data_IF_604333333669
#
_entry.id   IF_604333333669
#
_cell.length_a   1.000
_cell.length_b   1.000
_cell.length_c   1.000
_cell.angle_alpha   90.00
_cell.angle_beta   90.00
_cell.angle_gamma   90.00
#
_symmetry.space_group_name_H-M   'P 1'
#
loop_
_entity.id
_entity.type
_entity.pdbx_description
1 polymer ?
#
# COMPACT_ATOMS: atom_id res chain seq x y z
N UNK A 1 0.98 53.86 44.01
CA UNK A 1 0.18 53.36 42.63
C UNK A 1 0.06 53.51 41.94
N UNK A 2 0.66 55.24 41.02
CA UNK A 2 0.61 55.46 39.77
C UNK A 2 2.30 54.71 38.66
N UNK A 3 2.64 54.11 39.74
CA UNK A 3 4.45 54.13 38.99
C UNK A 3 4.33 52.32 39.19
N UNK A 4 3.67 51.75 40.10
CA UNK A 4 3.50 50.02 39.75
C UNK A 4 2.46 49.42 38.47
N UNK A 5 1.45 50.47 38.71
CA UNK A 5 0.57 50.28 37.34
C UNK A 5 1.19 50.26 35.76
N UNK A 6 2.21 51.52 35.75
CA UNK A 6 2.99 51.41 34.90
C UNK A 6 4.11 50.20 34.48
N UNK A 7 4.51 49.88 35.44
CA UNK A 7 5.59 48.67 35.18
C UNK A 7 4.01 47.61 34.82
N UNK A 8 3.84 47.20 35.71
CA UNK A 8 2.72 46.02 35.44
C UNK A 8 1.98 45.99 33.59
N UNK A 9 1.80 47.27 32.84
CA UNK A 9 1.07 47.38 31.68
C UNK A 9 2.63 47.25 30.38
N UNK A 10 4.04 47.45 30.98
CA UNK A 10 5.24 46.99 30.56
C UNK A 10 5.43 46.05 30.20
N UNK A 11 5.09 44.94 31.23
CA UNK A 11 5.73 43.73 31.12
C UNK A 11 4.31 43.17 30.86
N UNK A 12 3.70 43.32 30.85
CA UNK A 12 2.17 42.40 30.29
C UNK A 12 2.43 42.87 28.44
N UNK A 13 2.48 44.04 27.77
CA UNK A 13 2.84 44.51 26.41
C UNK A 13 4.19 43.34 26.46
N UNK A 14 5.68 43.39 26.85
CA UNK A 14 6.70 42.53 26.29
C UNK A 14 6.06 41.01 26.74
N UNK A 15 5.46 40.51 27.39
CA UNK A 15 4.82 38.99 27.26
C UNK A 15 3.56 38.95 26.38
N UNK A 16 2.96 39.88 25.88
CA UNK A 16 2.33 39.88 24.67
C UNK A 16 3.24 39.87 23.26
N UNK A 17 3.93 40.67 23.14
CA UNK A 17 4.96 40.61 22.40
C UNK A 17 5.45 39.61 22.06
N UNK A 18 6.31 38.65 23.09
CA UNK A 18 6.99 37.49 22.99
C UNK A 18 6.00 36.08 22.75
N UNK A 19 4.68 36.40 22.81
CA UNK A 19 3.89 35.04 22.34
C UNK A 19 3.89 35.45 21.00
N UNK A 20 3.63 36.06 20.00
CA UNK A 20 3.51 36.58 18.80
C UNK A 20 4.97 35.67 18.10
N UNK A 21 6.08 35.89 18.46
CA UNK A 21 7.15 35.51 18.16
C UNK A 21 7.30 33.82 18.13
N UNK A 22 6.72 33.30 18.86
CA UNK A 22 6.32 31.71 19.16
C UNK A 22 5.47 30.77 18.01
N UNK A 23 4.61 31.52 16.99
CA UNK A 23 3.59 31.04 16.21
C UNK A 23 4.23 31.66 14.76
N UNK A 24 5.25 31.35 14.62
CA UNK A 24 5.77 31.88 13.33
C UNK A 24 7.12 30.52 12.55
N UNK A 25 6.72 29.46 12.87
CA UNK A 25 6.72 28.37 11.73
C UNK A 25 5.95 28.91 10.91
N UNK A 26 5.71 29.78 9.82
CA UNK A 26 5.21 29.75 8.30
C UNK A 26 5.67 28.19 7.54
N UNK A 27 4.88 28.35 7.52
CA UNK A 27 4.96 26.58 6.44
C UNK A 27 5.99 27.35 5.43
N UNK A 28 7.23 26.33 5.21
CA UNK A 28 7.55 26.68 3.98
C UNK A 28 7.19 27.42 3.04
N UNK A 29 7.51 28.68 2.38
CA UNK A 29 7.24 28.94 1.01
C UNK A 29 8.08 27.46 0.24
N UNK A 30 7.16 27.83 -1.26
CA UNK A 30 7.51 27.02 -2.32
C UNK A 30 9.29 27.60 -2.58
N UNK A 31 10.00 27.64 -2.33
CA UNK A 31 11.18 28.21 -2.79
C UNK A 31 12.59 26.86 -2.47
N UNK A 32 11.85 25.94 -1.93
CA UNK A 32 13.22 24.84 -1.78
C UNK A 32 12.99 23.85 -2.97
N UNK A 33 12.45 24.23 -3.81
CA UNK A 33 12.48 23.47 -5.58
C UNK A 33 13.82 22.85 -6.07
N UNK A 34 14.44 22.29 -5.36
CA UNK A 34 15.86 22.15 -5.25
C UNK A 34 15.82 20.32 -4.78
N UNK A 35 14.82 19.61 -4.95
CA UNK A 35 14.63 18.20 -4.98
C UNK A 35 15.39 17.61 -4.00
N UNK A 36 15.65 18.59 -2.45
CA UNK A 36 15.43 17.45 -1.09
C UNK A 36 14.23 17.13 -0.62
N UNK A 37 14.44 15.98 -0.05
CA UNK A 37 12.91 15.55 0.71
C UNK A 37 12.72 16.25 1.90
N UNK A 38 11.19 16.56 2.12
CA UNK A 38 10.82 16.76 3.39
C UNK A 38 10.48 16.40 4.56
N UNK A 39 11.46 16.37 5.96
CA UNK A 39 11.10 15.37 6.59
C UNK A 39 10.34 15.33 7.66
N UNK A 40 9.08 14.63 7.60
CA UNK A 40 8.24 15.11 8.79
C UNK A 40 6.88 15.16 8.42
N UNK A 41 5.57 14.74 8.54
CA UNK A 41 4.41 15.50 7.88
C UNK A 41 3.51 14.34 8.28
N UNK A 42 2.18 14.21 8.35
CA UNK A 42 1.57 12.81 7.95
C UNK A 42 0.84 13.36 6.03
N UNK A 43 0.75 12.66 5.34
CA UNK A 43 -0.06 12.55 4.12
C UNK A 43 -1.23 11.72 4.18
N UNK A 44 -2.23 12.57 3.99
CA UNK A 44 -4.16 12.70 4.21
C UNK A 44 -4.57 12.35 2.66
N UNK A 45 -5.14 10.86 2.42
CA UNK A 45 -5.79 11.06 1.26
C UNK A 45 -7.01 10.30 1.20
N UNK A 46 -7.70 9.87 0.78
CA UNK A 46 -9.23 9.64 0.22
C UNK A 46 -9.11 8.43 -0.79
N UNK A 47 -9.90 7.41 -0.42
CA UNK A 47 -10.16 6.25 -1.42
C UNK A 47 -11.71 6.43 -1.58
N UNK A 48 -12.37 5.74 -2.56
CA UNK A 48 -13.49 5.19 -2.82
C UNK A 48 -14.22 4.39 -1.94
N UNK A 49 -13.20 3.16 -1.81
CA UNK A 49 -13.33 1.56 -1.65
C UNK A 49 -13.35 1.79 0.30
N UNK A 50 -14.17 1.31 1.03
CA UNK A 50 -13.61 0.60 2.20
C UNK A 50 -12.51 -0.02 2.77
N UNK A 51 -11.74 0.14 3.71
CA UNK A 51 -10.62 -1.02 3.88
C UNK A 51 -11.41 -2.07 5.47
N UNK A 52 -11.30 -2.85 4.70
CA UNK A 52 -12.14 -3.77 6.07
C UNK A 52 -11.50 -4.68 6.58
N UNK A 53 -10.14 -5.00 6.37
CA UNK A 53 -8.99 -5.71 6.78
C UNK A 53 -7.37 -5.08 6.73
N UNK A 54 -6.77 -5.64 7.58
CA UNK A 54 -5.29 -5.34 7.06
C UNK A 54 -4.35 -6.36 6.61
N UNK A 55 -5.23 -7.57 6.06
CA UNK A 55 -4.83 -8.51 5.42
C UNK A 55 -4.17 -7.97 3.67
N UNK A 56 -3.42 -8.50 3.32
CA UNK A 56 -3.22 -7.99 2.31
C UNK A 56 -3.96 -8.72 1.23
N UNK A 57 -4.50 -9.81 1.51
CA UNK A 57 -5.23 -10.84 0.21
C UNK A 57 -6.84 -10.65 0.57
N UNK A 58 -6.92 -9.67 1.27
CA UNK A 58 -8.91 -9.14 1.30
C UNK A 58 -8.54 -7.84 0.76
N UNK A 59 -7.47 -7.18 0.32
CA UNK A 59 -7.37 -5.91 -0.01
C UNK A 59 -6.78 -5.66 -1.51
N UNK A 60 -6.31 -7.43 -2.09
CA UNK A 60 -5.52 -6.69 -3.61
C UNK A 60 -6.14 -7.12 -4.32
N UNK A 61 -7.54 -7.15 -4.52
CA UNK A 61 -8.23 -7.76 -6.01
C UNK A 61 -8.06 -6.20 -6.44
N UNK A 62 -8.57 -4.91 -5.59
CA UNK A 62 -8.58 -3.73 -5.97
C UNK A 62 -7.17 -2.57 -6.42
N UNK A 63 -7.18 -2.06 -7.03
CA UNK A 63 -5.89 -1.44 -7.22
C UNK A 63 -5.77 -0.25 -5.89
N UNK A 64 -7.01 0.58 -5.61
CA UNK A 64 -6.99 1.37 -4.64
C UNK A 64 -6.32 0.41 -3.31
N UNK A 65 -6.64 -0.64 -2.85
CA UNK A 65 -6.15 -1.33 -1.89
C UNK A 65 -4.91 -1.89 -2.35
N UNK A 66 -4.34 -2.25 -3.57
CA UNK A 66 -2.63 -2.60 -3.37
C UNK A 66 -2.20 -0.65 -3.31
N UNK A 67 -2.90 0.29 -4.20
CA UNK A 67 -1.73 0.80 -3.91
C UNK A 67 -1.48 1.85 -1.77
N UNK A 68 -2.34 1.40 -0.94
CA UNK A 68 -2.31 1.10 0.63
C UNK A 68 -1.45 0.60 0.95
N UNK A 69 -1.99 -0.94 0.67
CA UNK A 69 -0.96 -2.34 1.21
C UNK A 69 0.52 -2.79 0.99
N UNK A 70 1.03 -1.69 -0.89
CA UNK A 70 2.01 -2.04 -1.28
C UNK A 70 3.24 -0.98 -0.34
N UNK A 71 2.32 -0.10 0.83
CA UNK A 71 3.77 0.82 2.15
C UNK A 71 3.19 0.20 3.42
N UNK A 72 2.64 -1.10 3.48
CA UNK A 72 2.01 -1.90 4.98
C UNK A 72 3.29 -3.15 4.18
N UNK A 73 2.82 -3.66 3.32
CA UNK A 73 4.30 -4.97 2.98
C UNK A 73 5.16 -4.55 1.86
N UNK A 74 6.11 -5.50 1.95
CA UNK A 74 7.12 -5.60 0.66
C UNK A 74 7.14 -6.82 0.18
N UNK A 75 7.24 -7.01 -1.19
CA UNK A 75 7.03 -8.30 -2.07
C UNK A 75 8.54 -9.15 -2.06
N UNK A 76 8.48 -10.00 -2.66
CA UNK A 76 9.78 -10.49 -2.96
C UNK A 76 10.99 -9.91 -3.22
N UNK A 77 10.30 -9.13 -4.41
CA UNK A 77 10.90 -8.02 -5.30
C UNK A 77 9.83 -7.42 -6.02
N UNK A 78 10.38 -6.16 -6.42
CA UNK A 78 9.90 -5.36 -7.81
C UNK A 78 10.49 -5.46 -9.13
N UNK A 79 9.89 -5.56 -9.73
CA UNK A 79 10.83 -5.63 -11.72
C UNK A 79 10.49 -4.09 -11.92
N UNK A 80 11.55 -3.70 -11.88
CA UNK A 80 11.67 -2.38 -12.98
C UNK A 80 11.38 -2.31 -14.66
N UNK A 81 11.56 -1.18 -14.83
CA UNK A 81 11.13 -1.28 -16.53
C UNK A 81 12.03 -1.97 -17.59
N UNK A 82 13.08 -1.69 -17.04
CA UNK A 82 14.45 -2.35 -17.69
C UNK A 82 14.76 -3.60 -17.61
N UNK A 83 13.84 -4.22 -16.73
CA UNK A 83 13.56 -5.62 -16.67
C UNK A 83 14.20 -5.86 -15.37
N UNK A 84 15.59 -5.13 -14.76
CA UNK A 84 16.21 -5.27 -13.41
C UNK A 84 15.22 -5.68 -12.39
N UNK A 85 15.64 -6.46 -11.42
CA UNK A 85 15.05 -6.51 -10.36
C UNK A 85 15.12 -6.08 -8.68
N UNK A 86 14.24 -5.32 -8.18
CA UNK A 86 14.43 -4.39 -6.57
C UNK A 86 14.50 -5.69 -5.76
N UNK A 87 15.14 -6.37 -4.93
CA UNK A 87 15.03 -7.06 -3.89
C UNK A 87 14.29 -6.23 -3.19
N UNK A 88 13.20 -6.99 -2.25
CA UNK A 88 12.83 -6.43 -1.39
C UNK A 88 13.34 -7.50 0.16
N UNK A 89 12.09 -8.60 0.51
CA UNK A 89 12.46 -9.49 1.23
C UNK A 89 13.10 -10.61 0.68
N UNK A 90 13.23 -11.06 -0.65
CA UNK A 90 14.54 -11.80 -0.74
C UNK A 90 15.42 -10.93 -1.43
N UNK A 91 17.09 -11.81 -1.11
CA UNK A 91 17.97 -11.45 -1.29
C UNK A 91 18.40 -12.02 -2.94
N UNK A 92 17.47 -13.18 -3.05
CA UNK A 92 18.09 -13.39 -4.79
C UNK A 92 17.11 -14.71 -4.96
N UNK A 93 17.07 -14.93 -5.80
CA UNK A 93 16.48 -16.19 -6.83
C UNK A 93 17.02 -17.21 -7.68
N UNK A 94 17.74 -18.11 -7.78
CA UNK A 94 18.53 -18.78 -8.91
C UNK A 94 17.42 -19.66 -9.21
N UNK A 95 17.41 -19.93 -10.48
CA UNK A 95 16.57 -20.36 -11.34
C UNK A 95 17.24 -21.93 -11.95
N UNK A 96 17.03 -23.00 -12.17
CA UNK A 96 17.56 -24.07 -12.89
C UNK A 96 17.59 -23.95 -14.35
N UNK A 97 18.65 -24.41 -15.00
CA UNK A 97 18.29 -23.94 -16.52
C UNK A 97 16.97 -24.35 -17.20
N UNK A 98 16.34 -25.65 -16.93
CA UNK A 98 15.59 -25.91 -17.10
C UNK A 98 13.66 -25.02 -16.68
N UNK A 99 14.12 -23.96 -16.04
CA UNK A 99 13.19 -22.99 -15.84
C UNK A 99 12.35 -23.76 -14.77
N UNK A 100 11.97 -24.36 -14.20
CA UNK A 100 11.18 -25.56 -12.86
C UNK A 100 11.37 -25.17 -11.76
N UNK A 101 12.94 -25.15 -11.38
CA UNK A 101 13.24 -24.84 -9.76
C UNK A 101 13.79 -23.84 -9.99
N UNK A 102 13.48 -22.92 -8.58
CA UNK A 102 13.49 -21.41 -8.28
C UNK A 102 13.80 -21.51 -7.01
N UNK A 103 15.05 -21.50 -6.33
CA UNK A 103 15.61 -21.50 -4.97
C UNK A 103 15.69 -20.15 -5.16
N UNK A 104 14.52 -19.77 -3.68
CA UNK A 104 14.68 -18.18 -3.21
C UNK A 104 15.60 -18.24 -2.19
N UNK A 105 15.94 -17.18 -1.28
CA UNK A 105 17.03 -16.54 -0.40
C UNK A 105 16.13 -15.59 0.21
N UNK A 106 16.32 -15.56 1.64
CA UNK A 106 15.48 -14.58 2.06
C UNK A 106 16.88 -13.55 2.38
N UNK A 107 16.53 -11.98 2.61
CA UNK A 107 17.25 -11.62 3.26
C UNK A 107 17.79 -12.21 4.55
N UNK A 108 18.61 -11.74 5.37
CA UNK A 108 18.60 -12.42 7.11
C UNK A 108 18.89 -11.03 8.08
N UNK A 109 17.98 -9.90 7.92
CA UNK A 109 18.00 -8.25 8.62
C UNK A 109 16.32 -7.83 8.32
N UNK A 110 15.48 -8.98 8.21
CA UNK A 110 14.24 -8.71 7.90
C UNK A 110 13.35 -8.86 9.26
N UNK A 111 12.72 -8.01 9.26
CA UNK A 111 11.70 -8.36 10.87
C UNK A 111 10.32 -7.85 10.13
N UNK A 112 9.25 -8.12 10.83
CA UNK A 112 7.93 -7.98 11.14
C UNK A 112 7.86 -6.47 11.99
N UNK A 113 6.72 -5.41 11.92
CA UNK A 113 6.41 -4.64 12.46
C UNK A 113 6.52 -4.71 13.85
N UNK A 114 6.38 -6.09 14.49
CA UNK A 114 6.45 -6.23 16.54
C UNK A 114 8.11 -6.67 16.90
N UNK A 115 8.84 -6.88 15.49
CA UNK A 115 10.16 -7.72 15.95
C UNK A 115 10.46 -8.64 15.73
N UNK A 116 9.43 -9.49 15.31
CA UNK A 116 9.46 -11.21 15.15
C UNK A 116 10.16 -11.08 13.89
N UNK A 117 10.86 -12.22 13.59
CA UNK A 117 11.76 -12.15 12.60
C UNK A 117 10.76 -12.80 11.18
N UNK A 118 11.19 -12.67 9.75
CA UNK A 118 10.93 -12.43 8.75
C UNK A 118 11.49 -14.19 8.27
N UNK A 119 10.77 -15.36 8.15
CA UNK A 119 11.29 -16.37 7.76
C UNK A 119 10.81 -17.18 6.49
N UNK A 120 11.47 -17.97 5.91
CA UNK A 120 10.51 -19.62 5.07
C UNK A 120 9.22 -20.07 5.90
N UNK A 121 9.14 -19.93 7.23
CA UNK A 121 7.64 -20.54 7.59
C UNK A 121 6.49 -19.76 7.63
N UNK A 122 6.56 -18.53 7.78
CA UNK A 122 5.79 -17.36 6.39
C UNK A 122 5.61 -17.25 5.22
N UNK A 123 6.24 -17.87 4.45
CA UNK A 123 6.61 -18.26 3.30
C UNK A 123 5.18 -19.38 2.99
N UNK A 124 5.30 -20.58 3.69
CA UNK A 124 4.83 -22.05 3.86
C UNK A 124 3.48 -21.86 4.36
N UNK A 125 3.40 -20.76 5.70
CA UNK A 125 1.99 -19.97 6.33
C UNK A 125 0.86 -20.06 5.01
N UNK A 126 1.92 -18.96 4.15
CA UNK A 126 1.07 -18.14 3.37
C UNK A 126 0.60 -18.77 2.16
N UNK A 127 1.57 -19.69 1.95
CA UNK A 127 1.13 -20.80 0.40
C UNK A 127 0.18 -21.62 0.88
N UNK A 128 0.01 -22.43 1.99
CA UNK A 128 -0.67 -23.60 2.44
C UNK A 128 -2.28 -22.67 2.81
N UNK A 129 -2.25 -21.43 3.41
CA UNK A 129 -3.30 -20.68 3.38
C UNK A 129 -3.99 -20.47 1.74
N UNK A 130 -2.99 -20.09 0.86
CA UNK A 130 -3.54 -19.60 -0.21
C UNK A 130 -4.42 -20.97 -1.69
N UNK A 131 -3.30 -21.98 -0.93
CA UNK A 131 -3.43 -23.45 -1.69
C UNK A 131 -5.01 -23.55 -1.18
N UNK A 132 -5.40 -23.66 -0.05
CA UNK A 132 -6.76 -23.77 0.41
C UNK A 132 -8.16 -24.12 -0.38
N UNK A 133 -8.80 -24.95 -0.81
CA UNK A 133 -9.42 -24.64 -2.01
C UNK A 133 -10.54 -23.72 -1.54
N UNK A 134 -11.22 -23.98 -0.15
CA UNK A 134 -12.48 -22.85 0.43
C UNK A 134 -11.91 -21.30 0.35
N UNK A 135 -10.57 -21.41 0.36
CA UNK A 135 -9.89 -19.85 0.98
C UNK A 135 -9.91 -19.41 -0.85
N UNK A 136 -9.17 -20.43 -1.72
CA UNK A 136 -8.39 -20.13 -2.89
C UNK A 136 -8.79 -18.36 -3.25
N UNK A 137 -7.86 -17.37 -2.97
CA UNK A 137 -8.49 -16.15 -3.89
C UNK A 137 -7.70 -16.00 -4.59
N UNK A 138 -8.24 -15.22 -5.91
CA UNK A 138 -8.24 -15.19 -7.15
C UNK A 138 -6.73 -14.76 -7.57
N UNK A 139 -5.93 -14.34 -6.44
CA UNK A 139 -4.40 -14.10 -6.73
C UNK A 139 -3.56 -15.94 -6.48
N UNK A 140 -4.26 -16.43 -6.17
CA UNK A 140 -3.53 -17.70 -5.63
C UNK A 140 -3.53 -18.84 -7.22
N UNK A 141 -4.10 -18.34 -8.01
CA UNK A 141 -4.24 -18.63 -9.32
C UNK A 141 -2.38 -18.27 -10.13
N UNK A 142 -2.19 -17.69 -9.77
CA UNK A 142 -0.79 -17.07 -9.94
C UNK A 142 0.35 -18.03 -9.67
N UNK A 143 0.28 -18.73 -8.31
CA UNK A 143 0.96 -20.32 -8.50
C UNK A 143 0.86 -21.53 -8.95
N UNK A 144 -0.12 -21.27 -9.89
CA UNK A 144 -0.40 -22.76 -10.70
C UNK A 144 0.25 -22.50 -11.85
N UNK A 145 0.66 -23.80 -12.52
CA UNK A 145 1.57 -23.99 -13.81
C UNK A 145 1.31 -25.39 -14.81
N UNK A 146 0.01 -25.30 -15.79
CA UNK A 146 -0.80 -26.05 -16.57
C UNK A 146 -1.53 -26.66 -15.39
N UNK A 147 -2.49 -25.65 -14.28
CA UNK A 147 -3.54 -26.10 -14.01
C UNK A 147 -2.97 -26.14 -12.07
N UNK A 148 -2.02 -26.94 -12.38
CA UNK A 148 -1.08 -27.70 -10.79
C UNK A 148 -0.85 -26.51 -9.89
N UNK A 149 -0.56 -26.32 -8.72
CA UNK A 149 -0.10 -25.93 -7.73
C UNK A 149 1.52 -26.36 -7.61
N UNK A 150 2.18 -24.73 -7.10
CA UNK A 150 4.13 -25.28 -7.59
C UNK A 150 4.10 -25.94 -5.82
N UNK A 151 4.97 -27.08 -6.07
CA UNK A 151 4.99 -27.91 -4.87
C UNK A 151 6.60 -26.68 -4.10
N UNK A 152 6.16 -26.42 -2.68
CA UNK A 152 7.38 -25.89 -2.50
C UNK A 152 8.21 -26.54 -0.76
N UNK A 153 9.96 -26.52 -0.52
CA UNK A 153 10.26 -27.04 0.43
C UNK A 153 11.38 -25.68 0.93
N UNK A 154 11.03 -25.92 2.93
CA UNK A 154 11.24 -25.44 3.17
C UNK A 154 13.08 -25.69 3.29
N UNK A 155 13.99 -25.17 3.36
CA UNK A 155 15.45 -25.70 3.46
C UNK A 155 16.10 -25.30 4.63
N UNK A 156 15.79 -24.18 5.14
CA UNK A 156 16.45 -23.35 6.36
C UNK A 156 15.63 -21.95 6.57
N UNK A 157 15.68 -21.36 7.59
CA UNK A 157 14.80 -20.26 7.78
C UNK A 157 14.69 -19.00 6.83
N UNK A 158 16.26 -19.10 5.56
CA UNK A 158 16.36 -18.30 4.96
C UNK A 158 16.05 -18.83 3.23
N UNK A 159 15.84 -20.04 3.05
CA UNK A 159 16.40 -20.46 2.15
C UNK A 159 15.13 -21.54 1.71
N UNK A 160 14.05 -21.28 0.71
CA UNK A 160 13.05 -22.35 0.28
C UNK A 160 13.14 -22.32 -1.05
N UNK A 161 13.09 -23.49 -1.63
CA UNK A 161 12.82 -24.17 -3.10
C UNK A 161 11.42 -24.69 -3.83
N UNK A 162 11.43 -23.91 -4.92
CA UNK A 162 9.99 -23.92 -5.45
C UNK A 162 10.10 -24.98 -6.49
N UNK A 163 9.09 -25.83 -7.03
CA UNK A 163 9.11 -26.64 -8.22
C UNK A 163 7.74 -26.15 -9.01
N UNK A 164 8.18 -26.16 -10.51
CA UNK A 164 6.62 -26.17 -11.27
C UNK A 164 7.15 -27.34 -12.46
N UNK A 165 5.94 -27.63 -12.73
CA UNK A 165 5.85 -28.75 -13.95
C UNK A 165 6.71 -28.18 -15.25
N UNK A 166 6.82 -26.84 -15.42
CA UNK A 166 7.41 -26.11 -16.58
C UNK A 166 7.94 -25.35 -16.40
N UNK A 167 8.70 -24.57 -17.02
CA UNK A 167 9.27 -23.10 -17.27
C UNK A 167 8.05 -22.18 -17.61
N UNK A 168 8.35 -20.95 -17.00
CA UNK A 168 7.10 -20.29 -16.50
C UNK A 168 7.62 -18.60 -16.02
N UNK A 169 7.21 -17.89 -16.91
CA UNK A 169 7.81 -16.44 -16.69
C UNK A 169 6.48 -15.76 -15.63
N UNK A 170 5.51 -16.04 -15.58
CA UNK A 170 3.98 -16.16 -14.83
C UNK A 170 4.44 -16.39 -13.37
N UNK A 171 4.44 -17.26 -13.22
CA UNK A 171 5.17 -17.73 -11.91
C UNK A 171 6.23 -16.98 -11.30
N UNK A 172 7.96 -17.25 -12.08
CA UNK A 172 8.48 -16.04 -11.87
C UNK A 172 8.08 -14.76 -11.06
N UNK A 173 7.07 -14.04 -12.40
CA UNK A 173 6.48 -12.46 -11.47
C UNK A 173 5.66 -13.01 -10.30
N UNK A 174 4.78 -13.95 -10.27
CA UNK A 174 3.95 -14.31 -9.04
C UNK A 174 4.72 -14.98 -7.45
N UNK A 175 5.69 -15.40 -7.85
CA UNK A 175 6.98 -15.03 -6.80
C UNK A 175 7.62 -13.97 -6.19
N UNK A 176 7.91 -13.09 -7.38
CA UNK A 176 8.14 -11.59 -6.95
C UNK A 176 7.42 -10.64 -6.45
N UNK A 177 5.58 -10.75 -6.56
CA UNK A 177 4.71 -10.36 -5.95
C UNK A 177 4.01 -11.12 -4.93
N UNK A 178 4.76 -11.83 -4.21
CA UNK A 178 4.57 -12.83 -3.09
C UNK A 178 4.50 -11.65 -2.17
N UNK A 179 3.45 -11.42 -1.35
CA UNK A 179 3.59 -10.81 -0.02
C UNK A 179 2.91 -11.88 1.17
N UNK A 180 4.19 -11.73 1.95
CA UNK A 180 3.94 -12.71 3.14
C UNK A 180 2.75 -12.57 4.32
N UNK A 181 2.54 -13.39 5.03
CA UNK A 181 1.72 -13.44 6.23
C UNK A 181 2.06 -13.76 6.99
N UNK A 182 2.20 -12.87 7.87
CA UNK A 182 2.85 -12.70 9.77
C UNK A 182 2.02 -14.54 10.53
N UNK A 183 2.78 -15.67 10.29
CA UNK A 183 2.41 -16.46 10.57
C UNK A 183 1.94 -16.59 12.05
N UNK A 184 3.27 -15.85 12.87
CA UNK A 184 2.77 -15.96 14.17
C UNK A 184 1.66 -14.47 14.29
N UNK A 185 1.11 -14.09 13.88
CA UNK A 185 0.05 -13.65 14.21
C UNK A 185 -1.06 -14.50 14.60
N UNK A 186 -1.21 -15.56 13.59
CA UNK A 186 -2.67 -16.28 13.23
C UNK A 186 -2.28 -18.12 13.64
N UNK A 187 -1.55 -17.78 14.64
CA UNK A 187 -1.15 -18.95 15.65
C UNK A 187 -2.71 -20.14 15.88
N UNK A 188 -2.87 -21.18 15.77
CA UNK A 188 -4.17 -21.64 16.32
C UNK A 188 -5.32 -21.34 15.20
N UNK A 189 -5.17 -20.64 14.30
CA UNK A 189 -6.53 -20.05 13.10
C UNK A 189 -6.05 -20.62 12.31
N UNK A 190 -7.63 -21.62 12.18
CA UNK A 190 -7.27 -22.76 10.93
C UNK A 190 -7.31 -22.13 9.61
N UNK A 191 -6.55 -23.00 9.09
CA UNK A 191 -6.00 -22.20 7.42
C UNK A 191 -7.30 -21.56 6.71
N UNK A 192 -8.53 -22.55 6.76
CA UNK A 192 -10.03 -21.97 6.26
C UNK A 192 -10.29 -20.81 6.48
N UNK A 193 -9.81 -20.32 7.83
CA UNK A 193 -10.35 -18.90 8.53
C UNK A 193 -9.01 -17.83 8.72
N UNK A 194 -7.98 -18.05 8.28
CA UNK A 194 -7.36 -16.81 8.02
C UNK A 194 -7.27 -15.44 7.42
N UNK A 195 -8.04 -15.94 6.12
CA UNK A 195 -8.79 -14.69 5.47
C UNK A 195 -10.01 -13.51 6.33
N UNK A 196 -10.47 -14.28 7.10
CA UNK A 196 -11.59 -14.00 7.64
C UNK A 196 -11.92 -13.68 9.14
N UNK A 197 -10.67 -14.02 9.79
CA UNK A 197 -10.26 -14.67 11.36
C UNK A 197 -10.39 -12.72 11.64
N UNK A 198 -10.58 -12.34 13.10
CA UNK A 198 -10.51 -11.06 13.52
C UNK A 198 -9.37 -10.69 14.01
N UNK A 199 -7.78 -11.62 13.47
CA UNK A 199 -6.95 -11.01 13.66
C UNK A 199 -6.29 -10.50 12.40
N UNK A 200 -7.16 -10.35 11.55
CA UNK A 200 -6.77 -9.64 10.31
C UNK A 200 -7.26 -7.87 10.74
N UNK A 201 -7.66 -7.18 11.86
CA UNK A 201 -8.22 -5.77 12.12
C UNK A 201 -6.81 -5.31 12.61
N UNK A 202 -5.12 -6.29 13.40
CA UNK A 202 -4.32 -5.76 14.04
C UNK A 202 -3.20 -7.17 13.63
N UNK A 203 -2.26 -6.91 12.66
CA UNK A 203 -1.15 -7.81 12.41
C UNK A 203 -0.47 -6.67 11.88
N UNK A 204 1.20 -7.66 12.18
CA UNK A 204 2.26 -7.28 11.72
C UNK A 204 2.81 -7.13 10.08
N UNK A 205 3.23 -6.24 9.70
CA UNK A 205 3.40 -5.71 8.64
C UNK A 205 4.83 -5.73 8.17
N UNK A 206 5.35 -6.04 6.78
CA UNK A 206 6.64 -5.98 6.73
C UNK A 206 7.28 -4.34 5.88
N UNK A 207 6.44 -3.41 5.55
CA UNK A 207 6.81 -2.28 5.09
C UNK A 207 7.60 -1.48 5.68
N UNK A 208 7.09 -0.13 5.01
CA UNK A 208 8.04 1.10 5.33
C UNK A 208 6.63 1.58 6.77
N UNK A 209 5.86 0.89 6.26
CA UNK A 209 4.70 1.51 7.37
C UNK A 209 3.68 0.53 8.06
N UNK A 210 3.53 1.17 9.62
CA UNK A 210 2.48 0.08 10.30
C UNK A 210 1.34 1.00 10.61
N UNK A 211 0.47 -0.42 10.62
CA UNK A 211 -0.91 0.45 11.16
C UNK A 211 -0.94 0.99 12.84
N UNK A 212 -1.32 2.37 13.00
CA UNK A 212 -1.47 3.00 14.26
C UNK A 212 -2.87 2.31 14.80
N UNK A 213 -3.73 2.90 13.97
CA UNK A 213 -5.31 2.56 14.18
C UNK A 213 -6.05 2.40 12.80
N UNK A 214 -6.79 1.70 13.35
CA UNK A 214 -7.60 1.22 12.04
C UNK A 214 -9.48 1.12 12.70
N UNK A 215 -9.69 1.72 11.89
CA UNK A 215 -11.98 1.95 11.92
C UNK A 215 -11.89 1.50 10.62
N UNK A 216 -12.51 0.11 10.60
CA UNK A 216 -13.37 -0.89 9.43
C UNK A 216 -14.39 0.09 8.86
N UNK A 217 -14.10 -0.01 7.63
CA UNK A 217 -14.51 1.24 6.65
C UNK A 217 -14.73 2.35 6.81
N UNK A 218 -13.65 3.12 7.77
CA UNK A 218 -13.87 4.45 7.59
C UNK A 218 -12.60 5.19 7.20
N UNK A 219 -11.42 4.67 8.31
CA UNK A 219 -9.66 4.98 8.41
C UNK A 219 -9.12 4.08 8.94
N UNK A 220 -7.97 4.27 7.89
CA UNK A 220 -6.49 3.85 8.95
C UNK A 220 -5.24 4.79 8.59
N UNK A 221 -4.69 4.81 9.92
CA UNK A 221 -3.66 5.72 9.93
C UNK A 221 -2.80 5.21 10.61
N UNK A 222 -1.33 5.41 9.73
CA UNK A 222 -0.36 4.42 9.62
C UNK A 222 1.16 5.65 9.60
N UNK A 223 1.59 4.83 10.44
CA UNK A 223 3.31 5.50 11.01
C UNK A 223 4.23 5.24 10.52
N UNK A 224 5.54 5.77 10.27
CA UNK A 224 6.92 4.81 10.09
C UNK A 224 7.04 3.26 10.88
N UNK A 225 7.48 2.38 9.99
CA UNK A 225 7.88 1.25 10.91
C UNK A 225 9.56 0.95 11.46
N UNK A 226 9.70 1.17 12.95
CA UNK A 226 10.95 1.44 13.39
C UNK A 226 11.65 0.37 13.34
N UNK A 227 10.79 -0.83 12.53
CA UNK A 227 11.70 -2.06 12.38
C UNK A 227 12.17 -2.48 10.79
N UNK A 228 11.65 -1.32 9.67
CA UNK A 228 12.13 -1.38 8.32
C UNK A 228 13.73 -1.71 8.10
N UNK A 229 13.86 -2.41 7.50
CA UNK A 229 15.49 -2.55 6.84
C UNK A 229 15.33 -1.84 5.55
N UNK A 230 15.10 -0.87 5.12
CA UNK A 230 15.88 -0.27 4.63
C UNK A 230 15.52 1.45 4.59
N UNK A 231 15.77 2.22 3.95
CA UNK A 231 15.83 3.82 4.07
C UNK A 231 14.48 4.10 4.46
N UNK A 232 14.26 4.71 6.05
CA UNK A 232 12.81 5.37 6.85
C UNK A 232 12.61 6.19 5.50
N UNK A 233 11.17 6.36 5.30
CA UNK A 233 10.30 7.28 4.60
C UNK A 233 10.58 8.78 5.52
N UNK A 234 10.50 9.58 4.03
CA UNK A 234 10.77 10.88 5.10
C UNK A 234 9.67 11.56 5.80
N UNK A 235 8.16 11.07 5.42
CA UNK A 235 7.01 11.54 5.98
C UNK A 235 6.92 10.44 7.07
N UNK A 236 6.34 11.10 8.60
CA UNK A 236 5.99 10.75 9.57
C UNK A 236 5.16 9.12 9.53
N UNK A 237 4.13 9.34 8.54
CA UNK A 237 3.38 8.54 8.15
C UNK A 237 1.87 8.91 7.32
N UNK A 238 1.19 8.21 7.09
CA UNK A 238 -0.57 9.02 6.38
C UNK A 238 -1.67 8.23 6.84
N UNK A 239 -2.27 8.78 6.33
CA UNK A 239 -4.02 8.60 7.27
C UNK A 239 -4.66 8.67 5.68
N UNK A 240 -5.27 7.25 5.70
CA UNK A 240 -6.42 6.71 4.46
C UNK A 240 -7.55 7.29 5.01
N UNK A 241 -8.89 7.72 4.40
CA UNK A 241 -10.33 8.12 4.98
C UNK A 241 -10.69 7.33 3.40
N UNK A 242 -12.05 6.57 4.02
CA UNK A 242 -12.78 5.77 3.35
C UNK A 242 -14.42 7.25 2.56
N UNK A 243 -13.63 7.83 1.87
CA UNK A 243 -15.24 8.39 1.59
C UNK A 243 -15.69 7.99 -0.21
N UNK A 244 -16.63 7.63 -0.07
CA UNK A 244 -16.67 6.83 -1.52
C UNK A 244 -17.82 8.35 -2.48
N UNK A 245 -17.86 9.49 -2.49
CA UNK A 245 -18.43 10.04 -2.45
C UNK A 245 -17.29 11.13 -3.00
N UNK A 246 -17.15 11.67 -4.72
CA UNK A 246 -15.82 12.52 -4.67
C UNK A 246 -15.89 13.95 -4.64
N UNK A 247 -17.23 14.57 -4.85
CA UNK A 247 -17.76 16.05 -4.41
C UNK A 247 -16.83 16.08 -2.80
N UNK A 248 -17.58 15.26 -1.84
CA UNK A 248 -17.11 15.36 -0.83
C UNK A 248 -15.42 15.53 -0.56
N UNK A 249 -14.93 14.32 -1.50
CA UNK A 249 -13.29 14.05 -0.98
C UNK A 249 -12.84 15.58 -2.05
N UNK A 250 -13.41 16.15 -2.68
CA UNK A 250 -12.84 17.83 -3.18
C UNK A 250 -12.79 18.79 -2.41
N UNK A 251 -14.48 18.68 -1.46
CA UNK A 251 -14.50 19.72 -0.41
C UNK A 251 -12.99 19.43 0.66
N UNK A 252 -13.37 18.51 1.01
CA UNK A 252 -12.13 18.00 1.75
C UNK A 252 -10.03 18.69 1.46
N UNK A 253 -10.24 18.07 0.24
CA UNK A 253 -9.20 18.69 -0.06
C UNK A 253 -8.72 20.55 -0.22
N UNK A 254 -9.94 20.77 -0.91
CA UNK A 254 -9.95 22.36 -0.55
C UNK A 254 -9.86 23.40 0.89
N UNK A 255 -10.53 22.70 2.14
CA UNK A 255 -10.57 22.74 3.08
C UNK A 255 -9.12 22.12 3.54
N UNK A 256 -8.13 21.94 2.69
CA UNK A 256 -6.67 21.33 3.13
C UNK A 256 -6.84 19.98 4.30
N UNK A 257 -8.19 19.80 4.29
CA UNK A 257 -8.11 18.43 5.04
C UNK A 257 -7.30 16.85 4.46
N UNK A 258 -7.65 16.96 3.01
CA UNK A 258 -6.72 15.93 2.26
C UNK A 258 -5.04 16.35 1.40
N UNK A 259 -4.00 15.43 1.25
CA UNK A 259 -2.60 16.02 1.01
C UNK A 259 -3.14 15.84 -0.66
N UNK A 260 -3.77 15.48 -1.29
CA UNK A 260 -4.17 14.71 -2.43
C UNK A 260 -5.58 14.77 -2.84
N UNK A 261 -5.76 15.11 -4.04
CA UNK A 261 -7.35 14.89 -4.58
C UNK A 261 -7.19 14.23 -6.02
N UNK A 262 -7.75 12.75 -6.53
CA UNK A 262 -7.81 12.59 -7.66
C UNK A 262 -8.77 12.73 -8.29
N UNK A 263 -8.36 13.49 -9.87
CA UNK A 263 -9.36 14.15 -10.91
C UNK A 263 -9.74 13.59 -11.74
N UNK A 264 -10.89 12.93 -12.37
CA UNK A 264 -11.85 11.54 -13.10
C UNK A 264 -12.31 12.49 -13.96
N UNK A 265 -12.39 13.75 -14.31
CA UNK A 265 -13.13 14.58 -14.97
C UNK A 265 -12.83 15.63 -16.01
N UNK A 266 -12.49 15.98 -16.81
CA UNK A 266 -12.10 17.01 -17.59
C UNK A 266 -12.84 18.34 -17.01
N UNK A 267 -13.93 18.51 -16.33
CA UNK A 267 -14.45 19.49 -16.07
C UNK A 267 -13.95 19.91 -14.66
N UNK A 268 -13.72 18.95 -13.73
CA UNK A 268 -13.07 19.50 -12.95
C UNK A 268 -11.71 19.49 -12.51
N UNK A 269 -10.92 19.08 -13.38
CA UNK A 269 -9.60 19.44 -13.73
C UNK A 269 -9.46 21.12 -14.20
N UNK A 270 -10.79 21.29 -14.81
CA UNK A 270 -10.32 23.06 -15.61
C UNK A 270 -10.25 24.08 -14.24
N UNK A 271 -10.91 23.59 -12.98
CA UNK A 271 -10.84 24.50 -12.19
C UNK A 271 -9.53 24.96 -11.50
N UNK A 272 -8.74 23.30 -11.55
CA UNK A 272 -7.38 22.81 -10.97
C UNK A 272 -6.06 23.57 -11.85
N UNK A 273 -6.26 23.11 -13.18
CA UNK A 273 -5.06 22.95 -14.02
C UNK A 273 -4.07 24.44 -14.01
N UNK A 274 -4.94 25.55 -14.10
CA UNK A 274 -4.56 26.93 -14.25
C UNK A 274 -4.39 27.77 -12.95
N UNK A 275 -4.40 27.41 -11.70
CA UNK A 275 -4.47 27.65 -10.64
C UNK A 275 -3.08 27.73 -9.84
N UNK A 276 -2.05 28.37 -9.56
CA UNK A 276 -1.12 28.34 -8.92
C UNK A 276 -0.88 28.21 -7.76
N UNK A 277 -1.86 28.20 -7.09
CA UNK A 277 -2.23 27.02 -5.34
C UNK A 277 -2.08 25.59 -5.78
N UNK A 278 -2.23 24.86 -6.96
CA UNK A 278 -2.08 23.69 -6.68
C UNK A 278 -1.20 22.97 -7.71
N UNK A 279 -1.12 21.90 -7.45
CA UNK A 279 0.37 21.13 -8.63
C UNK A 279 -0.88 20.18 -9.39
N UNK A 280 -1.11 20.17 -10.42
CA UNK A 280 -0.95 18.99 -11.11
C UNK A 280 -0.54 18.21 -12.40
N UNK A 281 -0.56 17.17 -11.45
CA UNK A 281 0.04 15.77 -12.01
C UNK A 281 -0.61 14.90 -13.31
N UNK A 282 -0.14 14.58 -14.09
CA UNK A 282 -0.94 13.88 -14.72
C UNK A 282 -0.09 12.68 -15.68
N UNK A 283 -0.69 11.76 -15.29
CA UNK A 283 0.05 10.46 -16.15
C UNK A 283 -0.82 9.07 -16.76
N UNK A 284 -0.11 8.67 -17.76
CA UNK A 284 -1.15 7.78 -17.74
C UNK A 284 -1.11 6.07 -17.22
N UNK A 285 -2.18 5.85 -17.09
CA UNK A 285 -2.83 4.77 -15.78
C UNK A 285 -2.93 3.63 -16.48
N UNK A 286 -2.67 3.62 -17.34
CA UNK A 286 -2.19 2.09 -18.35
C UNK A 286 -3.43 0.96 -18.31
N UNK A 287 -4.73 1.66 -17.57
CA UNK A 287 -5.66 1.18 -18.16
C UNK A 287 -5.88 0.60 -19.22
N UNK A 288 -6.86 -0.17 -19.55
CA UNK A 288 -7.75 -0.44 -20.28
C UNK A 288 -9.29 -0.41 -20.20
N UNK A 289 -9.82 -0.03 -20.98
CA UNK A 289 -11.70 0.09 -20.54
C UNK A 289 -12.39 -1.29 -21.70
N UNK A 290 -12.76 -2.39 -21.48
CA UNK A 290 -13.37 -3.51 -22.88
C UNK A 290 -14.08 -3.87 -22.63
N UNK A 291 -14.62 -3.84 -23.60
CA UNK A 291 -16.81 -4.89 -23.12
C UNK A 291 -16.38 -6.28 -23.55
N UNK A 292 -16.94 -7.09 -22.25
CA UNK A 292 -16.74 -8.56 -23.17
C UNK A 292 -17.69 -9.20 -23.23
N UNK A 293 -18.24 -9.78 -24.28
CA UNK A 293 -19.31 -10.05 -24.70
C UNK A 293 -19.47 -11.91 -24.68
N UNK A 294 -20.66 -12.06 -23.86
CA UNK A 294 -20.11 -14.08 -23.76
C UNK A 294 -21.65 -14.27 -25.06
N UNK A 295 -20.52 -14.79 -25.76
CA UNK A 295 -20.91 -15.47 -26.86
C UNK A 295 -22.21 -16.34 -26.82
N UNK A 296 -22.06 -17.03 -25.83
CA UNK A 296 -23.41 -18.09 -25.53
C UNK A 296 -24.46 -17.66 -24.62
N UNK A 297 -24.49 -16.27 -24.11
CA UNK A 297 -25.86 -15.47 -24.20
C UNK A 297 -26.73 -15.49 -25.41
N UNK A 298 -27.98 -15.48 -25.43
CA UNK A 298 -28.89 -15.09 -26.44
C UNK A 298 -28.38 -14.28 -27.44
N UNK A 299 -28.44 -14.71 -28.79
CA UNK A 299 -28.31 -13.52 -29.24
C UNK A 299 -28.95 -12.16 -29.06
N UNK A 300 -28.21 -11.37 -28.94
CA UNK A 300 -28.54 -9.75 -29.56
C UNK A 300 -29.71 -9.22 -30.31
N UNK A 301 -30.39 -8.59 -30.48
CA UNK A 301 -31.57 -8.17 -31.37
C UNK A 301 -30.51 -7.71 -32.04
N UNK A 302 -30.33 -7.98 -33.41
CA UNK A 302 -29.37 -6.74 -34.20
C UNK A 302 -29.43 -5.50 -34.04
N UNK A 303 -28.06 -5.27 -33.84
CA UNK A 303 -27.75 -3.89 -33.53
C UNK A 303 -28.73 -2.54 -34.27
N UNK A 304 -29.04 -2.19 -33.97
CA UNK A 304 -30.36 -0.98 -35.04
C UNK A 304 -29.43 0.62 -34.70
N UNK A 305 -28.55 1.09 -35.30
CA UNK A 305 -28.44 2.28 -35.09
C UNK A 305 -29.20 3.29 -35.23
N UNK A 306 -29.18 3.37 -34.07
CA UNK A 306 -30.08 5.05 -33.47
C UNK A 306 -29.58 6.57 -34.77
N UNK A 307 -30.09 6.85 -35.61
CA UNK A 307 -30.32 7.93 -36.19
C UNK A 307 -30.23 9.19 -35.29
N UNK A 308 -29.38 9.73 -34.81
CA UNK A 308 -29.42 10.73 -34.03
C UNK A 308 -29.99 12.26 -35.39
#
# INVERSE_FOLDING_TARGET
>A
MKKLSKVICLVLSALMLLSLAACGKQAGGADDAQGKPIEGGTFVYAIEEPITSLNWYNNSSTDLGKQVFQNLYDPMWKSNTDGSLDYRLAKSVDISEDGTTYTLTLRDDIYWSDGEKITTDDIVFTLDTLTVPEVAPSTAAAYKVDGEFCTYEKQSDTVIVFKVGRASNLFKKALGTLYVLPAHCFEGVPATEVLTCEQNANIATSGAFVADSFSVGEKLVCLKNPNYYRTAAHIDGFEVRCVSDASTQEIAFRNKELSIFTISNAETLANYKDNDEYQVVSYPDGRITFMEINPTARPCPPWRPVRL
#
